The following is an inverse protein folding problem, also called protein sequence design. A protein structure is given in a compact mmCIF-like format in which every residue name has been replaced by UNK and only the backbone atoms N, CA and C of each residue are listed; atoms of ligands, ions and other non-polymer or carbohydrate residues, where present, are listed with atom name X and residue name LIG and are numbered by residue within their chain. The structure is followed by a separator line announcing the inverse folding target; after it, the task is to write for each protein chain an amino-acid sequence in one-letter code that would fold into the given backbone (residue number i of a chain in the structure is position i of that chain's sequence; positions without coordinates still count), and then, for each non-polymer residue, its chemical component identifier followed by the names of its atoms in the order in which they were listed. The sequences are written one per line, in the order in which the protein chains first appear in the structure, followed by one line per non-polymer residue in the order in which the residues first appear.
data_IF_622662979077
#
_entry.id   IF_622662979077
#
_cell.length_a   1.000
_cell.length_b   1.000
_cell.length_c   1.000
_cell.angle_alpha   90.00
_cell.angle_beta   90.00
_cell.angle_gamma   90.00
#
_symmetry.space_group_name_H-M   'P 1'
#
loop_
_entity.id
_entity.type
_entity.pdbx_description
1 polymer ?
2 non-polymer ?
3 non-polymer ?
4 non-polymer ?
5 water ?
#
# COMPACT_ATOMS: atom_id res chain seq x y z
N UNK A 6 4.66 8.40 -32.75
CA UNK A 6 3.55 7.62 -32.10
C UNK A 6 3.06 8.29 -30.80
N UNK A 7 1.74 8.32 -30.63
CA UNK A 7 1.13 8.92 -29.45
C UNK A 7 0.90 7.84 -28.42
N UNK A 8 0.79 8.27 -27.17
CA UNK A 8 0.29 7.39 -26.14
C UNK A 8 -1.12 6.93 -26.56
N UNK A 9 -1.93 7.90 -26.98
CA UNK A 9 -3.29 7.63 -27.44
C UNK A 9 -3.26 6.46 -28.45
N UNK A 10 -2.38 6.51 -29.44
CA UNK A 10 -2.23 5.43 -30.43
C UNK A 10 -1.85 4.09 -29.79
N UNK A 11 -0.97 4.13 -28.78
CA UNK A 11 -0.53 2.93 -28.07
C UNK A 11 -1.62 2.34 -27.23
N UNK A 12 -2.42 3.22 -26.61
CA UNK A 12 -3.56 2.79 -25.81
C UNK A 12 -4.73 2.31 -26.67
N UNK A 13 -4.88 2.91 -27.85
CA UNK A 13 -5.90 2.51 -28.79
C UNK A 13 -5.83 1.04 -29.10
N UNK A 14 -4.63 0.62 -29.46
CA UNK A 14 -4.46 -0.66 -30.14
C UNK A 14 -4.12 -1.72 -29.13
N UNK A 15 -4.13 -1.35 -27.85
CA UNK A 15 -3.99 -2.29 -26.80
C UNK A 15 -5.18 -3.26 -26.77
N UNK A 16 -4.87 -4.52 -27.03
CA UNK A 16 -5.76 -5.64 -26.77
C UNK A 16 -5.55 -6.08 -25.33
N UNK A 17 -6.55 -6.80 -24.83
CA UNK A 17 -6.72 -7.06 -23.41
C UNK A 17 -5.87 -8.19 -22.84
N UNK A 18 -5.63 -9.21 -23.66
CA UNK A 18 -4.93 -10.39 -23.19
C UNK A 18 -3.42 -10.33 -23.14
N UNK A 19 -2.84 -9.15 -23.35
CA UNK A 19 -1.38 -9.00 -23.51
C UNK A 19 -0.68 -8.05 -22.50
N UNK A 20 0.63 -8.31 -22.33
CA UNK A 20 1.49 -7.46 -21.54
C UNK A 20 1.70 -6.19 -22.35
N UNK A 21 2.04 -5.09 -21.69
CA UNK A 21 2.12 -3.80 -22.33
C UNK A 21 3.32 -3.65 -23.20
N UNK A 22 3.20 -2.76 -24.18
CA UNK A 22 4.32 -2.44 -25.04
C UNK A 22 5.42 -1.76 -24.26
N UNK A 23 6.60 -1.66 -24.86
CA UNK A 23 7.80 -1.25 -24.12
C UNK A 23 7.67 0.08 -23.41
N UNK A 24 7.05 1.07 -24.05
CA UNK A 24 7.24 2.34 -23.36
C UNK A 24 6.51 2.46 -22.03
N UNK A 25 5.49 1.66 -21.81
CA UNK A 25 4.77 1.65 -20.51
C UNK A 25 5.64 1.35 -19.29
N UNK A 26 6.70 0.57 -19.49
CA UNK A 26 7.61 0.16 -18.40
C UNK A 26 8.96 0.88 -18.50
N UNK A 27 9.32 1.36 -19.69
CA UNK A 27 10.66 1.94 -19.89
C UNK A 27 10.76 3.43 -20.04
N UNK A 28 9.76 4.09 -20.60
CA UNK A 28 9.90 5.50 -20.95
C UNK A 28 9.57 6.37 -19.76
N UNK A 29 10.18 7.56 -19.71
CA UNK A 29 9.94 8.55 -18.69
C UNK A 29 8.66 9.35 -18.96
N UNK A 30 8.17 9.25 -20.19
CA UNK A 30 6.93 9.88 -20.60
C UNK A 30 5.76 9.20 -19.91
N UNK A 31 5.70 7.88 -20.00
CA UNK A 31 4.65 7.15 -19.29
C UNK A 31 4.76 7.36 -17.79
N UNK A 32 6.00 7.32 -17.29
CA UNK A 32 6.23 7.57 -15.87
C UNK A 32 5.59 8.87 -15.45
N UNK A 33 5.88 9.89 -16.22
CA UNK A 33 5.32 11.19 -15.95
C UNK A 33 3.83 11.11 -15.95
N UNK A 34 3.25 10.42 -16.93
CA UNK A 34 1.77 10.31 -17.00
C UNK A 34 1.20 9.49 -15.82
N UNK A 35 1.96 8.51 -15.35
CA UNK A 35 1.58 7.71 -14.23
C UNK A 35 1.60 8.52 -12.93
N UNK A 36 2.70 9.24 -12.70
CA UNK A 36 2.73 10.17 -11.59
C UNK A 36 1.51 11.06 -11.64
N UNK A 37 1.37 11.75 -12.77
CA UNK A 37 0.37 12.81 -12.97
C UNK A 37 -1.05 12.38 -12.62
N UNK A 38 -1.47 11.31 -13.27
CA UNK A 38 -2.88 10.97 -13.31
C UNK A 38 -3.25 9.82 -12.43
N UNK A 39 -2.26 9.15 -11.85
CA UNK A 39 -2.55 7.95 -11.09
C UNK A 39 -2.03 8.14 -9.67
N UNK A 40 -0.74 8.39 -9.45
CA UNK A 40 -0.22 8.54 -8.08
C UNK A 40 -0.56 9.85 -7.45
N UNK A 41 -0.46 10.94 -8.23
CA UNK A 41 -0.88 12.27 -7.75
C UNK A 41 -2.39 12.49 -7.60
N UNK A 42 -3.20 11.63 -8.22
CA UNK A 42 -4.63 11.82 -8.19
C UNK A 42 -5.43 10.75 -7.42
N UNK A 43 -4.99 9.50 -7.42
CA UNK A 43 -5.77 8.50 -6.67
C UNK A 43 -5.41 8.40 -5.18
N UNK A 44 -6.10 7.53 -4.43
CA UNK A 44 -5.86 7.44 -2.98
C UNK A 44 -4.72 6.49 -2.71
N UNK A 45 -3.78 6.91 -1.88
CA UNK A 45 -2.56 6.15 -1.68
C UNK A 45 -2.45 5.69 -0.25
N UNK A 46 -2.05 4.42 -0.09
CA UNK A 46 -1.71 3.92 1.22
C UNK A 46 -0.45 4.54 1.73
N UNK A 47 -0.56 5.12 2.93
CA UNK A 47 0.53 5.77 3.61
C UNK A 47 1.08 5.00 4.80
N UNK A 48 0.41 5.05 5.96
CA UNK A 48 0.93 4.45 7.20
C UNK A 48 -0.19 4.00 8.07
N UNK A 49 0.01 2.94 8.85
CA UNK A 49 -1.01 2.59 9.83
C UNK A 49 -0.98 3.68 10.84
N UNK A 50 -2.06 3.89 11.56
CA UNK A 50 -2.05 4.96 12.56
C UNK A 50 -1.35 4.64 13.88
N UNK A 51 -0.88 3.41 14.06
CA UNK A 51 -0.17 3.01 15.28
C UNK A 51 1.21 3.68 15.40
N UNK A 52 1.76 4.13 14.26
CA UNK A 52 2.94 5.00 14.23
C UNK A 52 2.69 6.36 14.85
N UNK A 53 1.45 6.83 14.78
CA UNK A 53 1.10 8.12 15.36
C UNK A 53 0.07 7.98 16.50
N UNK A 54 0.38 7.12 17.46
CA UNK A 54 -0.50 6.85 18.61
C UNK A 54 -0.21 7.77 19.80
N UNK A 55 0.67 8.75 19.59
CA UNK A 55 0.94 9.81 20.55
C UNK A 55 0.74 11.14 19.83
N UNK A 56 0.35 12.18 20.56
CA UNK A 56 0.20 13.53 19.99
C UNK A 56 1.56 14.19 19.78
N UNK A 57 1.83 14.59 18.55
CA UNK A 57 3.10 15.23 18.21
C UNK A 57 3.93 14.29 17.37
N UNK A 58 3.65 13.00 17.49
CA UNK A 58 4.22 12.02 16.57
C UNK A 58 4.17 12.54 15.15
N UNK A 59 5.19 12.21 14.36
CA UNK A 59 5.05 12.46 12.94
C UNK A 59 5.78 11.46 12.08
N UNK A 60 5.35 11.35 10.84
CA UNK A 60 6.03 10.52 9.90
C UNK A 60 6.03 11.26 8.60
N UNK A 61 6.98 10.89 7.77
CA UNK A 61 7.14 11.51 6.50
C UNK A 61 7.32 10.47 5.43
N UNK A 62 6.82 10.82 4.27
CA UNK A 62 7.00 10.03 3.08
C UNK A 62 7.08 10.96 1.92
N UNK A 63 7.70 10.46 0.87
CA UNK A 63 7.76 11.16 -0.39
C UNK A 63 6.83 10.41 -1.33
N UNK A 64 6.03 11.14 -2.09
CA UNK A 64 5.15 10.59 -3.11
C UNK A 64 5.57 11.23 -4.42
N UNK A 65 6.16 10.43 -5.30
CA UNK A 65 6.77 10.99 -6.45
C UNK A 65 7.75 12.03 -5.94
N UNK A 66 7.40 13.32 -6.07
CA UNK A 66 8.25 14.48 -5.73
C UNK A 66 7.82 15.26 -4.50
N UNK A 67 6.62 14.94 -4.04
CA UNK A 67 6.02 15.62 -2.91
C UNK A 67 6.58 15.08 -1.66
N UNK A 68 6.88 16.00 -0.76
CA UNK A 68 7.31 15.66 0.55
C UNK A 68 6.16 15.90 1.47
N UNK A 69 5.56 14.79 1.95
CA UNK A 69 4.48 14.84 2.93
C UNK A 69 4.94 14.51 4.36
N UNK A 70 4.27 15.12 5.33
CA UNK A 70 4.37 14.72 6.72
C UNK A 70 2.96 14.52 7.29
N UNK A 71 2.78 13.37 7.93
CA UNK A 71 1.57 13.04 8.61
C UNK A 71 1.88 13.14 10.09
N UNK A 72 1.02 13.86 10.84
CA UNK A 72 1.27 14.15 12.26
C UNK A 72 -0.02 14.08 13.09
N UNK A 73 0.14 13.82 14.38
CA UNK A 73 -0.98 13.78 15.31
C UNK A 73 -1.03 15.02 16.18
N UNK A 74 -2.22 15.59 16.32
CA UNK A 74 -2.45 16.74 17.18
C UNK A 74 -2.70 16.37 18.62
N UNK A 75 -2.66 17.39 19.48
CA UNK A 75 -3.18 17.30 20.87
C UNK A 75 -4.68 17.03 20.76
N UNK A 76 -5.36 17.85 19.96
CA UNK A 76 -6.77 17.65 19.65
C UNK A 76 -7.13 16.27 19.07
N UNK A 77 -6.16 15.36 19.04
CA UNK A 77 -6.45 13.94 18.76
C UNK A 77 -6.46 13.48 17.31
N UNK A 78 -6.69 14.41 16.37
CA UNK A 78 -6.81 14.09 14.93
C UNK A 78 -5.49 13.84 14.26
N UNK A 79 -5.57 13.15 13.12
CA UNK A 79 -4.46 12.92 12.21
C UNK A 79 -4.63 13.73 10.93
N UNK A 80 -3.82 14.76 10.81
CA UNK A 80 -3.81 15.64 9.68
C UNK A 80 -2.51 15.41 8.93
N UNK A 81 -2.49 15.79 7.65
CA UNK A 81 -1.28 15.65 6.85
C UNK A 81 -1.03 16.90 6.06
N UNK A 82 0.23 17.30 5.96
CA UNK A 82 0.58 18.50 5.20
C UNK A 82 1.83 18.33 4.31
N UNK A 83 1.90 19.23 3.33
CA UNK A 83 3.07 19.45 2.52
C UNK A 83 4.24 19.97 3.39
N UNK A 84 5.31 19.17 3.42
CA UNK A 84 6.58 19.49 4.15
C UNK A 84 7.48 20.58 3.46
N UNK A 85 6.88 21.69 3.09
CA UNK A 85 7.60 22.81 2.52
C UNK A 85 7.16 24.09 3.23
N UNK A 86 8.09 24.73 3.95
CA UNK A 86 7.87 25.97 4.65
C UNK A 86 7.42 27.04 3.69
N UNK A 87 6.47 27.83 4.15
CA UNK A 87 5.73 28.71 3.29
C UNK A 87 6.55 29.95 3.09
N UNK A 88 7.63 30.06 3.84
CA UNK A 88 8.55 31.16 3.68
C UNK A 88 9.41 31.00 2.43
N UNK A 89 10.45 30.17 2.49
CA UNK A 89 11.28 29.89 1.28
C UNK A 89 11.39 28.40 0.90
N UNK A 90 10.46 27.59 1.38
CA UNK A 90 10.34 26.22 0.91
C UNK A 90 11.25 25.17 1.53
N UNK A 91 11.59 25.28 2.80
CA UNK A 91 12.48 24.26 3.36
C UNK A 91 11.70 23.11 3.89
N UNK A 92 12.28 21.93 3.93
CA UNK A 92 11.58 20.90 4.67
C UNK A 92 11.45 21.44 6.06
N UNK A 93 10.34 21.09 6.71
CA UNK A 93 10.18 21.32 8.12
C UNK A 93 10.65 20.09 8.88
N UNK A 94 9.99 18.97 8.66
CA UNK A 94 10.37 17.70 9.20
C UNK A 94 11.42 17.01 8.31
N UNK A 95 12.65 17.01 8.82
CA UNK A 95 13.70 16.18 8.28
C UNK A 95 13.44 14.80 8.88
N UNK A 96 14.05 14.45 10.01
CA UNK A 96 14.06 13.03 10.44
C UNK A 96 12.85 12.18 9.93
N UNK A 97 13.07 10.91 9.68
CA UNK A 97 12.02 10.03 9.13
C UNK A 97 10.72 10.04 9.93
N UNK A 98 10.86 10.14 11.24
CA UNK A 98 9.77 9.91 12.17
C UNK A 98 10.21 10.54 13.47
N UNK A 99 9.27 10.93 14.32
CA UNK A 99 9.63 11.58 15.56
C UNK A 99 8.50 12.30 16.23
N UNK A 100 8.86 13.34 16.97
CA UNK A 100 8.02 13.91 18.02
C UNK A 100 8.35 15.37 18.24
N UNK A 101 7.35 16.22 18.08
CA UNK A 101 7.53 17.62 18.39
C UNK A 101 6.34 18.23 19.13
N UNK A 102 6.61 19.43 19.57
CA UNK A 102 5.65 20.27 20.19
C UNK A 102 4.98 20.99 19.03
N UNK A 103 5.78 21.68 18.25
CA UNK A 103 5.29 22.41 17.11
C UNK A 103 6.02 21.96 15.83
N UNK A 104 5.68 22.58 14.72
CA UNK A 104 6.36 22.34 13.48
C UNK A 104 7.22 23.58 13.25
N UNK A 105 8.50 23.44 13.56
CA UNK A 105 9.44 24.55 13.61
C UNK A 105 10.45 24.35 12.50
N UNK A 106 10.42 25.28 11.55
CA UNK A 106 11.23 25.21 10.38
C UNK A 106 12.64 25.55 10.79
N UNK A 107 13.59 24.67 10.49
CA UNK A 107 14.95 24.87 11.01
C UNK A 107 15.79 25.90 10.29
N UNK A 108 15.26 26.52 9.24
CA UNK A 108 15.98 27.60 8.56
C UNK A 108 15.72 28.89 9.35
N UNK A 109 14.47 29.24 9.56
CA UNK A 109 14.20 30.56 10.13
C UNK A 109 13.17 30.51 11.24
N UNK A 110 13.00 29.31 11.77
CA UNK A 110 12.14 29.02 12.95
C UNK A 110 10.65 29.40 12.88
N UNK A 111 10.16 29.81 11.71
CA UNK A 111 8.72 29.95 11.51
C UNK A 111 8.06 28.71 12.07
N UNK A 112 7.12 28.92 12.97
CA UNK A 112 6.55 27.82 13.68
C UNK A 112 5.11 27.68 13.38
N UNK A 113 4.69 26.46 13.15
CA UNK A 113 3.30 26.20 12.82
C UNK A 113 2.72 25.40 13.96
N UNK A 114 1.43 25.57 14.21
CA UNK A 114 0.76 24.67 15.13
C UNK A 114 0.67 23.37 14.33
N UNK A 115 0.16 22.31 14.97
CA UNK A 115 -0.02 21.00 14.39
C UNK A 115 -1.36 20.84 13.64
N UNK A 116 -2.00 21.96 13.31
CA UNK A 116 -3.14 21.94 12.39
C UNK A 116 -2.87 22.87 11.22
N UNK A 117 -1.59 23.16 11.03
CA UNK A 117 -1.12 24.12 10.03
C UNK A 117 -0.88 25.52 10.56
N UNK A 118 -1.74 25.98 11.47
CA UNK A 118 -1.74 27.38 11.84
C UNK A 118 -0.31 27.94 12.02
N UNK A 119 0.07 28.83 11.12
CA UNK A 119 1.28 29.64 11.30
C UNK A 119 1.00 30.69 12.37
N UNK A 120 1.69 30.54 13.49
CA UNK A 120 1.47 31.37 14.68
C UNK A 120 2.67 32.23 15.05
N UNK A 121 3.79 32.03 14.38
CA UNK A 121 4.93 32.88 14.55
C UNK A 121 5.88 32.84 13.36
N UNK A 122 6.19 34.03 12.85
CA UNK A 122 7.08 34.20 11.72
C UNK A 122 7.89 35.38 12.11
N UNK A 123 9.20 35.33 11.88
CA UNK A 123 10.11 36.30 12.51
C UNK A 123 10.35 37.50 11.69
N UNK A 124 10.16 38.66 12.33
CA UNK A 124 10.49 39.95 11.76
C UNK A 124 9.99 39.99 10.31
N UNK A 125 8.75 39.57 10.15
CA UNK A 125 7.99 39.72 8.92
C UNK A 125 7.09 40.96 8.93
N UNK A 126 7.15 41.73 10.01
CA UNK A 126 6.57 43.05 10.06
C UNK A 126 5.10 43.30 9.71
N UNK A 127 4.78 44.59 9.43
CA UNK A 127 3.44 45.16 9.31
C UNK A 127 2.57 44.63 8.19
N UNK A 128 3.09 44.51 6.98
CA UNK A 128 2.25 44.06 5.89
C UNK A 128 1.85 42.58 6.00
N UNK A 129 2.12 41.93 7.13
CA UNK A 129 2.13 40.47 7.15
C UNK A 129 0.92 39.83 7.76
N UNK A 130 0.17 39.14 6.93
CA UNK A 130 -0.84 38.24 7.37
C UNK A 130 -0.21 36.83 7.51
N UNK A 131 -0.60 36.06 8.52
CA UNK A 131 -0.13 34.68 8.66
C UNK A 131 -1.20 33.69 8.24
N UNK A 132 -2.36 34.22 7.90
CA UNK A 132 -3.54 33.46 7.51
C UNK A 132 -3.34 32.89 6.12
N UNK A 133 -2.46 33.54 5.36
CA UNK A 133 -2.11 33.15 3.99
C UNK A 133 -0.96 32.12 3.92
N UNK A 134 -0.13 32.12 4.95
CA UNK A 134 1.11 31.34 4.93
C UNK A 134 1.15 30.22 5.94
N UNK A 135 0.01 29.53 6.08
CA UNK A 135 -0.04 28.23 6.78
C UNK A 135 0.31 27.03 5.88
N UNK A 136 0.59 25.90 6.51
CA UNK A 136 0.97 24.74 5.74
C UNK A 136 -0.20 24.25 4.93
N UNK A 137 0.13 23.74 3.74
CA UNK A 137 -0.82 23.25 2.73
C UNK A 137 -1.29 21.87 3.11
N UNK A 138 -2.60 21.70 3.25
CA UNK A 138 -3.09 20.39 3.62
C UNK A 138 -3.08 19.36 2.50
N UNK A 139 -3.10 18.12 2.92
CA UNK A 139 -3.21 17.03 2.05
C UNK A 139 -4.39 16.32 2.66
N UNK A 140 -5.39 16.12 1.82
CA UNK A 140 -6.52 15.25 2.13
C UNK A 140 -6.05 13.97 2.68
N UNK A 141 -6.74 13.50 3.72
CA UNK A 141 -6.35 12.28 4.44
C UNK A 141 -7.53 11.54 5.01
N UNK A 142 -7.53 10.22 4.83
CA UNK A 142 -8.54 9.31 5.37
C UNK A 142 -7.97 8.27 6.29
N UNK A 143 -8.70 7.98 7.37
CA UNK A 143 -8.32 6.92 8.28
C UNK A 143 -9.31 5.83 8.06
N UNK A 144 -8.80 4.65 7.77
CA UNK A 144 -9.58 3.52 7.30
C UNK A 144 -9.43 2.43 8.35
N UNK A 145 -10.11 2.60 9.48
CA UNK A 145 -10.07 1.63 10.56
C UNK A 145 -8.65 1.17 10.93
N UNK A 146 -7.69 2.08 10.77
CA UNK A 146 -6.29 1.78 11.14
C UNK A 146 -5.21 2.11 10.13
N UNK A 147 -5.61 2.43 8.91
CA UNK A 147 -4.66 2.71 7.85
C UNK A 147 -4.96 4.10 7.36
N UNK A 148 -3.93 4.93 7.38
CA UNK A 148 -3.99 6.27 6.84
C UNK A 148 -3.72 6.25 5.33
N UNK A 149 -4.73 6.64 4.57
CA UNK A 149 -4.55 6.95 3.16
C UNK A 149 -4.61 8.44 2.98
N UNK A 150 -3.94 8.91 1.94
CA UNK A 150 -3.79 10.32 1.64
C UNK A 150 -4.01 10.47 0.15
N UNK A 151 -4.11 11.71 -0.29
CA UNK A 151 -4.40 11.95 -1.68
C UNK A 151 -3.98 13.35 -2.02
N UNK A 152 -3.03 13.43 -2.93
CA UNK A 152 -2.49 14.71 -3.31
C UNK A 152 -3.36 15.54 -4.25
N UNK A 153 -4.49 15.03 -4.72
CA UNK A 153 -5.34 15.91 -5.54
C UNK A 153 -6.17 16.78 -4.63
N UNK A 154 -6.46 17.99 -5.09
CA UNK A 154 -7.29 18.94 -4.33
C UNK A 154 -8.74 18.55 -4.39
N UNK A 155 -9.08 17.70 -5.36
CA UNK A 155 -10.43 17.18 -5.58
C UNK A 155 -10.35 15.66 -5.67
N UNK A 156 -10.17 15.00 -4.52
CA UNK A 156 -9.97 13.57 -4.53
C UNK A 156 -11.16 12.79 -5.09
N UNK A 157 -10.91 11.55 -5.54
CA UNK A 157 -12.00 10.60 -5.81
C UNK A 157 -12.71 10.26 -4.54
N UNK A 158 -13.75 9.46 -4.65
CA UNK A 158 -14.48 8.98 -3.49
C UNK A 158 -13.60 7.97 -2.71
N UNK A 159 -13.56 8.11 -1.39
CA UNK A 159 -12.98 7.05 -0.56
C UNK A 159 -14.08 6.24 0.13
N UNK A 160 -15.24 6.85 0.33
CA UNK A 160 -16.22 6.41 1.32
C UNK A 160 -16.88 5.10 0.93
N UNK A 161 -17.11 4.93 -0.37
CA UNK A 161 -17.66 3.68 -0.89
C UNK A 161 -16.70 2.53 -0.65
N UNK A 162 -15.42 2.80 -0.85
CA UNK A 162 -14.36 1.82 -0.54
C UNK A 162 -14.25 1.69 0.98
N UNK A 163 -14.12 2.81 1.67
CA UNK A 163 -14.21 2.82 3.14
C UNK A 163 -15.37 1.99 3.70
N UNK A 164 -16.47 1.88 2.97
CA UNK A 164 -17.67 1.24 3.53
C UNK A 164 -17.69 -0.25 3.25
N UNK A 165 -17.22 -0.67 2.08
CA UNK A 165 -17.04 -2.09 1.81
C UNK A 165 -15.96 -2.67 2.71
N UNK A 166 -15.03 -1.80 3.10
CA UNK A 166 -13.83 -2.19 3.80
C UNK A 166 -14.01 -2.39 5.25
N UNK A 167 -14.62 -1.41 5.93
CA UNK A 167 -14.72 -1.39 7.39
C UNK A 167 -14.99 -2.79 7.99
N UNK A 168 -16.07 -3.47 7.55
CA UNK A 168 -16.42 -4.78 8.13
C UNK A 168 -15.34 -5.83 8.09
N UNK A 169 -14.64 -5.94 6.95
CA UNK A 169 -13.56 -6.93 6.83
C UNK A 169 -12.39 -6.52 7.74
N UNK A 170 -12.28 -5.21 8.03
CA UNK A 170 -11.12 -4.63 8.72
C UNK A 170 -11.26 -4.34 10.24
N UNK A 171 -12.42 -3.89 10.69
CA UNK A 171 -12.72 -3.76 12.16
C UNK A 171 -12.20 -4.90 13.08
N UNK A 172 -12.30 -6.15 12.57
CA UNK A 172 -12.00 -7.34 13.37
C UNK A 172 -10.51 -7.51 13.62
N UNK A 173 -9.73 -6.57 13.10
CA UNK A 173 -8.32 -6.61 13.32
C UNK A 173 -7.85 -5.65 14.39
N UNK A 174 -8.73 -4.71 14.78
CA UNK A 174 -8.44 -3.71 15.83
C UNK A 174 -7.09 -3.11 15.51
N UNK A 175 -6.94 -2.64 14.27
CA UNK A 175 -5.61 -2.23 13.77
C UNK A 175 -5.18 -1.03 14.55
N UNK A 176 -6.17 -0.29 15.05
CA UNK A 176 -5.94 0.83 15.94
C UNK A 176 -5.20 0.44 17.21
N UNK A 177 -5.30 -0.83 17.58
CA UNK A 177 -4.62 -1.35 18.75
C UNK A 177 -3.35 -2.16 18.40
N UNK A 178 -2.84 -1.97 17.19
CA UNK A 178 -1.58 -2.61 16.76
C UNK A 178 -0.38 -1.79 17.23
N UNK A 179 0.82 -2.36 17.05
CA UNK A 179 2.09 -1.61 17.09
C UNK A 179 2.98 -2.14 15.95
N UNK A 180 3.84 -1.29 15.40
CA UNK A 180 4.74 -1.74 14.36
C UNK A 180 5.81 -2.62 15.03
N UNK A 181 5.91 -3.87 14.56
CA UNK A 181 6.95 -4.77 15.07
C UNK A 181 8.23 -4.53 14.31
N UNK A 182 8.06 -4.18 13.04
CA UNK A 182 9.15 -4.19 12.06
C UNK A 182 8.65 -3.62 10.75
N UNK A 183 9.57 -3.00 10.05
CA UNK A 183 9.29 -2.36 8.78
C UNK A 183 10.46 -2.58 7.91
N UNK A 184 10.20 -2.97 6.67
CA UNK A 184 11.22 -3.19 5.68
C UNK A 184 10.94 -2.36 4.44
N UNK A 185 11.88 -1.47 4.07
CA UNK A 185 11.84 -0.93 2.74
C UNK A 185 12.81 -1.70 1.85
N UNK A 186 12.37 -1.97 0.63
CA UNK A 186 13.25 -2.38 -0.43
C UNK A 186 12.88 -1.57 -1.64
N UNK A 187 13.81 -1.53 -2.58
CA UNK A 187 13.65 -0.85 -3.81
C UNK A 187 13.97 -1.87 -4.87
N UNK A 188 13.02 -2.13 -5.76
CA UNK A 188 13.20 -3.11 -6.81
C UNK A 188 13.49 -2.34 -8.10
N UNK A 189 14.50 -2.82 -8.83
CA UNK A 189 14.91 -2.26 -10.11
C UNK A 189 14.00 -2.72 -11.22
N UNK A 190 12.73 -2.36 -11.05
CA UNK A 190 11.68 -2.61 -12.01
C UNK A 190 10.63 -1.53 -11.95
N UNK A 191 9.89 -1.41 -13.05
CA UNK A 191 8.75 -0.49 -13.12
C UNK A 191 7.65 -0.82 -12.10
N UNK A 192 7.00 0.19 -11.57
CA UNK A 192 5.97 -0.01 -10.51
C UNK A 192 4.85 -0.90 -11.00
N UNK A 193 4.51 -0.77 -12.29
CA UNK A 193 3.57 -1.70 -12.97
C UNK A 193 4.00 -3.16 -12.89
N UNK A 194 5.31 -3.42 -12.99
CA UNK A 194 5.84 -4.79 -13.01
C UNK A 194 5.88 -5.40 -11.61
N UNK A 195 6.06 -4.56 -10.61
CA UNK A 195 5.86 -4.98 -9.25
C UNK A 195 4.44 -5.57 -9.20
N UNK A 196 3.44 -4.76 -9.54
CA UNK A 196 2.04 -5.22 -9.51
C UNK A 196 1.82 -6.48 -10.33
N UNK A 197 2.45 -6.59 -11.50
CA UNK A 197 2.20 -7.79 -12.27
C UNK A 197 2.67 -9.05 -11.49
N UNK A 198 3.82 -8.95 -10.83
CA UNK A 198 4.40 -10.07 -10.09
C UNK A 198 3.44 -10.50 -9.02
N UNK A 199 2.99 -9.52 -8.21
CA UNK A 199 2.05 -9.69 -7.13
C UNK A 199 0.62 -10.23 -7.46
N UNK A 200 0.08 -9.80 -8.60
CA UNK A 200 -1.27 -10.18 -9.02
C UNK A 200 -1.29 -11.52 -9.75
N UNK A 201 -0.13 -12.11 -9.95
CA UNK A 201 -0.09 -13.51 -10.30
C UNK A 201 0.28 -14.37 -9.10
N UNK A 202 -0.07 -15.65 -9.17
CA UNK A 202 0.77 -16.68 -8.55
C UNK A 202 0.79 -17.83 -9.56
N UNK A 203 2.00 -18.27 -9.85
CA UNK A 203 2.34 -18.84 -11.15
C UNK A 203 3.85 -19.13 -11.15
N UNK A 204 4.69 -18.07 -11.14
CA UNK A 204 6.14 -18.20 -10.84
C UNK A 204 6.44 -18.87 -9.49
N UNK A 205 5.67 -18.45 -8.49
CA UNK A 205 5.73 -18.92 -7.10
C UNK A 205 6.14 -20.39 -6.96
N UNK A 206 5.70 -21.24 -7.90
CA UNK A 206 6.07 -22.66 -7.93
C UNK A 206 7.57 -22.89 -7.79
N UNK A 207 8.33 -22.19 -8.63
CA UNK A 207 9.79 -22.32 -8.69
C UNK A 207 10.53 -21.06 -8.22
N UNK A 208 9.86 -20.19 -7.47
CA UNK A 208 10.54 -18.95 -7.02
C UNK A 208 10.39 -18.60 -5.55
N UNK A 209 9.57 -19.34 -4.79
CA UNK A 209 9.37 -19.04 -3.35
C UNK A 209 9.22 -20.29 -2.49
N UNK A 210 10.33 -21.00 -2.18
CA UNK A 210 10.24 -22.23 -1.36
C UNK A 210 9.64 -22.05 0.04
N UNK A 211 9.67 -20.83 0.58
CA UNK A 211 9.15 -20.56 1.92
C UNK A 211 7.65 -20.33 1.93
N UNK A 212 7.23 -19.16 1.41
CA UNK A 212 5.82 -18.74 1.42
C UNK A 212 4.92 -19.93 1.12
N UNK A 213 5.19 -20.55 -0.02
CA UNK A 213 4.44 -21.69 -0.56
C UNK A 213 3.96 -22.67 0.49
N UNK A 214 4.84 -22.99 1.43
CA UNK A 214 4.45 -23.78 2.59
C UNK A 214 3.10 -23.34 3.13
N UNK A 215 2.99 -22.02 3.29
CA UNK A 215 1.91 -21.37 4.00
C UNK A 215 0.89 -20.69 3.09
N UNK A 216 1.34 -20.10 1.99
CA UNK A 216 0.43 -19.41 1.08
C UNK A 216 0.00 -20.33 -0.08
N UNK A 217 -1.31 -20.29 -0.42
CA UNK A 217 -1.90 -20.97 -1.57
C UNK A 217 -1.16 -20.77 -2.90
N UNK A 218 -1.43 -21.66 -3.84
CA UNK A 218 -0.74 -21.68 -5.15
C UNK A 218 -1.75 -21.90 -6.33
N UNK A 219 -2.85 -22.59 -6.00
CA UNK A 219 -4.17 -22.55 -6.68
C UNK A 219 -4.62 -21.17 -7.21
N UNK A 220 -4.70 -20.96 -8.56
CA UNK A 220 -4.85 -19.53 -8.92
C UNK A 220 -6.08 -18.81 -8.39
N UNK A 221 -6.96 -19.50 -7.68
CA UNK A 221 -8.19 -18.88 -7.23
C UNK A 221 -7.94 -17.81 -6.15
N UNK A 222 -6.93 -18.06 -5.32
CA UNK A 222 -6.64 -17.22 -4.18
C UNK A 222 -6.34 -15.81 -4.63
N UNK A 223 -5.24 -15.68 -5.38
CA UNK A 223 -4.70 -14.39 -5.79
C UNK A 223 -5.02 -14.08 -7.26
N UNK A 224 -5.85 -14.95 -7.87
CA UNK A 224 -6.41 -14.70 -9.18
C UNK A 224 -7.63 -13.81 -9.06
N UNK A 225 -8.44 -13.77 -10.10
CA UNK A 225 -9.55 -12.84 -10.16
C UNK A 225 -10.81 -13.43 -9.53
N UNK A 230 -18.21 -16.04 -9.79
CA UNK A 230 -18.22 -17.51 -9.73
C UNK A 230 -17.17 -18.11 -8.80
N UNK A 231 -17.65 -18.78 -7.76
CA UNK A 231 -16.88 -19.10 -6.53
C UNK A 231 -16.79 -20.62 -6.31
N UNK A 232 -15.59 -21.16 -6.11
CA UNK A 232 -15.43 -22.61 -5.94
C UNK A 232 -16.21 -23.14 -4.72
N UNK A 233 -16.06 -24.44 -4.44
CA UNK A 233 -16.96 -25.15 -3.55
C UNK A 233 -16.51 -25.19 -2.07
N UNK A 234 -15.21 -25.38 -1.86
CA UNK A 234 -14.68 -25.37 -0.50
C UNK A 234 -14.40 -23.93 -0.07
N UNK A 235 -14.59 -23.01 -1.00
CA UNK A 235 -14.29 -21.62 -0.74
C UNK A 235 -15.47 -20.97 -0.10
N UNK A 236 -16.67 -21.20 -0.65
CA UNK A 236 -17.87 -20.68 0.00
C UNK A 236 -17.93 -21.30 1.37
N UNK A 237 -17.62 -22.60 1.42
CA UNK A 237 -17.56 -23.29 2.70
C UNK A 237 -16.65 -22.50 3.62
N UNK A 238 -15.53 -22.04 3.08
CA UNK A 238 -14.57 -21.35 3.89
C UNK A 238 -15.06 -19.97 4.24
N UNK A 239 -15.58 -19.24 3.26
CA UNK A 239 -16.23 -17.95 3.52
C UNK A 239 -17.27 -18.16 4.64
N UNK A 240 -18.10 -19.18 4.48
CA UNK A 240 -19.17 -19.53 5.45
C UNK A 240 -18.72 -19.67 6.93
N UNK A 241 -17.70 -20.52 7.18
CA UNK A 241 -17.25 -20.78 8.56
C UNK A 241 -16.87 -19.50 9.26
N UNK A 242 -16.29 -18.58 8.49
CA UNK A 242 -15.89 -17.27 8.97
C UNK A 242 -17.07 -16.35 9.27
N UNK A 243 -18.06 -16.35 8.39
CA UNK A 243 -19.19 -15.43 8.51
C UNK A 243 -20.20 -15.90 9.53
N UNK A 244 -20.36 -17.23 9.63
CA UNK A 244 -21.15 -17.83 10.70
C UNK A 244 -20.56 -17.33 12.00
N UNK A 245 -19.23 -17.21 11.98
CA UNK A 245 -18.44 -16.73 13.10
C UNK A 245 -18.48 -15.23 13.28
N UNK A 246 -19.06 -14.51 12.33
CA UNK A 246 -19.00 -13.03 12.32
C UNK A 246 -17.69 -12.36 11.91
N UNK A 247 -16.87 -13.07 11.12
CA UNK A 247 -15.69 -12.50 10.46
C UNK A 247 -16.06 -12.38 9.00
N UNK A 248 -16.11 -11.16 8.46
CA UNK A 248 -16.39 -11.08 7.02
C UNK A 248 -15.32 -11.72 6.17
N UNK A 249 -15.75 -12.45 5.14
CA UNK A 249 -14.84 -13.24 4.34
C UNK A 249 -15.12 -13.23 2.84
N UNK A 250 -16.36 -12.90 2.47
CA UNK A 250 -16.84 -13.04 1.11
C UNK A 250 -16.07 -12.16 0.09
N UNK A 251 -15.64 -12.78 -1.00
CA UNK A 251 -14.97 -12.08 -2.10
C UNK A 251 -15.82 -10.88 -2.46
N UNK A 252 -15.16 -9.75 -2.69
CA UNK A 252 -15.80 -8.57 -3.25
C UNK A 252 -14.77 -7.76 -4.03
N UNK A 253 -15.19 -7.16 -5.12
CA UNK A 253 -14.25 -6.54 -6.04
C UNK A 253 -14.89 -5.32 -6.65
N UNK A 254 -14.30 -4.16 -6.40
CA UNK A 254 -14.75 -2.93 -7.05
C UNK A 254 -15.10 -3.20 -8.52
N UNK A 255 -16.16 -2.55 -9.00
CA UNK A 255 -16.55 -2.62 -10.40
C UNK A 255 -15.63 -1.85 -11.35
N UNK A 256 -14.94 -0.84 -10.84
CA UNK A 256 -13.84 -0.25 -11.61
C UNK A 256 -12.57 -1.12 -11.61
N UNK A 257 -12.49 -2.10 -10.70
CA UNK A 257 -11.33 -3.02 -10.64
C UNK A 257 -10.25 -2.63 -9.63
N UNK A 258 -10.35 -1.45 -9.06
CA UNK A 258 -9.28 -0.90 -8.24
C UNK A 258 -8.97 -1.63 -6.95
N UNK A 259 -9.99 -2.05 -6.22
CA UNK A 259 -9.76 -2.60 -4.87
C UNK A 259 -10.53 -3.92 -4.63
N UNK A 260 -10.06 -4.74 -3.70
CA UNK A 260 -10.62 -6.11 -3.56
C UNK A 260 -10.48 -6.73 -2.15
N UNK A 261 -11.49 -7.52 -1.79
CA UNK A 261 -11.60 -8.14 -0.47
C UNK A 261 -11.95 -9.62 -0.60
N UNK A 262 -11.26 -10.43 0.21
CA UNK A 262 -11.42 -11.88 0.27
C UNK A 262 -10.56 -12.45 1.43
N UNK A 263 -11.19 -13.06 2.41
CA UNK A 263 -10.47 -13.80 3.42
C UNK A 263 -10.19 -15.23 2.96
N UNK A 264 -8.96 -15.51 2.55
CA UNK A 264 -8.57 -16.79 1.94
C UNK A 264 -7.93 -17.84 2.87
N UNK A 265 -8.30 -19.12 2.72
CA UNK A 265 -7.66 -20.24 3.43
C UNK A 265 -6.18 -20.40 3.12
N UNK A 266 -5.37 -20.60 4.16
CA UNK A 266 -3.95 -20.78 3.94
C UNK A 266 -3.66 -22.23 3.61
N UNK A 267 -2.49 -22.48 3.02
CA UNK A 267 -2.15 -23.80 2.50
C UNK A 267 -2.34 -24.86 3.56
N UNK A 268 -2.90 -25.98 3.12
CA UNK A 268 -3.28 -27.08 3.98
C UNK A 268 -2.55 -27.09 5.31
N UNK A 269 -3.25 -26.68 6.37
CA UNK A 269 -2.73 -26.69 7.77
C UNK A 269 -2.32 -25.34 8.36
N UNK A 270 -1.83 -24.44 7.53
CA UNK A 270 -1.25 -23.14 7.94
C UNK A 270 -2.15 -22.31 8.82
N UNK A 271 -1.54 -21.63 9.80
CA UNK A 271 -2.19 -20.69 10.72
C UNK A 271 -1.66 -19.24 10.61
N UNK A 272 -0.51 -19.08 9.96
CA UNK A 272 0.16 -17.79 9.88
C UNK A 272 1.27 -17.91 8.84
N UNK A 273 2.02 -16.84 8.60
CA UNK A 273 3.19 -16.91 7.68
C UNK A 273 4.51 -17.25 8.39
N UNK A 274 4.55 -18.40 9.02
CA UNK A 274 5.78 -18.85 9.68
C UNK A 274 6.40 -20.01 8.89
N UNK A 275 7.64 -20.37 9.23
CA UNK A 275 8.25 -21.61 8.71
C UNK A 275 7.45 -22.87 9.08
N UNK A 276 6.85 -22.86 10.27
CA UNK A 276 6.15 -24.04 10.78
C UNK A 276 4.62 -23.97 10.65
N UNK A 277 4.14 -23.03 9.85
CA UNK A 277 2.69 -22.88 9.65
C UNK A 277 1.91 -22.50 10.89
N UNK A 278 2.64 -22.11 11.95
CA UNK A 278 2.07 -21.88 13.29
C UNK A 278 2.02 -20.39 13.50
N UNK A 279 1.31 -19.98 14.54
CA UNK A 279 1.22 -18.58 14.90
C UNK A 279 2.61 -17.99 15.04
N UNK A 280 2.69 -16.73 14.66
CA UNK A 280 3.87 -15.94 14.80
C UNK A 280 3.84 -15.24 16.16
N UNK A 281 2.70 -14.66 16.52
CA UNK A 281 2.56 -14.01 17.83
C UNK A 281 1.62 -14.81 18.73
N UNK A 282 1.86 -14.77 20.04
CA UNK A 282 1.06 -15.54 20.96
C UNK A 282 -0.20 -14.74 21.18
N UNK A 283 -0.05 -13.46 21.46
CA UNK A 283 -1.20 -12.59 21.68
C UNK A 283 -1.79 -12.13 20.32
N UNK A 284 -2.90 -12.74 19.90
CA UNK A 284 -3.48 -12.48 18.59
C UNK A 284 -3.83 -10.99 18.51
N UNK A 285 -3.93 -10.50 17.27
CA UNK A 285 -4.36 -9.12 17.00
C UNK A 285 -5.81 -9.21 16.58
N UNK A 286 -6.62 -8.28 17.09
CA UNK A 286 -8.04 -8.24 16.75
C UNK A 286 -8.82 -9.44 17.28
N UNK A 287 -9.90 -9.80 16.58
CA UNK A 287 -10.83 -10.77 17.07
C UNK A 287 -11.13 -11.81 16.01
N UNK A 288 -10.20 -12.05 15.10
CA UNK A 288 -10.46 -12.97 13.98
C UNK A 288 -10.90 -14.35 14.50
N UNK A 289 -11.71 -15.07 13.74
CA UNK A 289 -12.43 -16.21 14.25
C UNK A 289 -13.03 -16.97 13.09
N UNK A 290 -12.91 -18.30 13.01
CA UNK A 290 -12.18 -19.20 13.92
C UNK A 290 -10.68 -18.96 13.84
N UNK A 291 -9.88 -19.73 14.59
CA UNK A 291 -8.44 -19.48 14.50
C UNK A 291 -7.99 -19.48 13.05
N UNK A 292 -8.28 -20.57 12.37
CA UNK A 292 -7.90 -20.82 10.98
C UNK A 292 -8.77 -20.08 9.92
N UNK A 293 -9.17 -18.85 10.20
CA UNK A 293 -9.93 -18.04 9.23
C UNK A 293 -9.16 -17.78 7.91
N UNK A 294 -7.83 -17.90 7.98
CA UNK A 294 -6.98 -17.74 6.82
C UNK A 294 -6.43 -16.32 6.77
N UNK A 295 -6.15 -15.87 5.56
CA UNK A 295 -5.55 -14.57 5.34
C UNK A 295 -6.54 -13.64 4.63
N UNK A 296 -6.76 -12.47 5.19
CA UNK A 296 -7.44 -11.40 4.45
C UNK A 296 -6.49 -10.74 3.43
N UNK A 297 -6.70 -10.99 2.15
CA UNK A 297 -6.04 -10.19 1.10
C UNK A 297 -6.75 -8.83 0.92
N UNK A 298 -5.99 -7.77 0.71
CA UNK A 298 -6.59 -6.47 0.40
C UNK A 298 -5.69 -5.69 -0.54
N UNK A 299 -6.06 -5.61 -1.82
CA UNK A 299 -5.33 -4.74 -2.72
C UNK A 299 -6.07 -3.43 -2.99
N UNK A 300 -5.29 -2.43 -3.41
CA UNK A 300 -5.82 -1.15 -3.74
C UNK A 300 -4.82 -0.43 -4.63
N UNK A 301 -5.10 -0.54 -5.92
CA UNK A 301 -4.36 0.13 -6.97
C UNK A 301 -4.41 1.65 -6.77
N UNK A 302 -3.28 2.33 -6.83
CA UNK A 302 -1.97 1.76 -7.20
C UNK A 302 -1.02 1.46 -6.05
N UNK A 303 -1.48 1.57 -4.80
CA UNK A 303 -0.59 1.83 -3.70
C UNK A 303 -0.31 0.68 -2.73
N UNK A 304 -1.27 -0.19 -2.48
CA UNK A 304 -1.10 -1.23 -1.45
C UNK A 304 -1.70 -2.58 -1.71
N UNK A 305 -1.05 -3.59 -1.15
CA UNK A 305 -1.68 -4.89 -0.82
C UNK A 305 -1.25 -5.24 0.58
N UNK A 306 -2.05 -6.11 1.18
CA UNK A 306 -1.95 -6.45 2.58
C UNK A 306 -2.35 -7.90 2.79
N UNK A 307 -1.96 -8.46 3.92
CA UNK A 307 -2.36 -9.81 4.35
C UNK A 307 -2.59 -9.74 5.83
N UNK A 308 -3.87 -9.74 6.21
CA UNK A 308 -4.28 -9.57 7.58
C UNK A 308 -4.66 -10.92 8.16
N UNK A 309 -3.79 -11.45 9.04
CA UNK A 309 -3.91 -12.77 9.59
C UNK A 309 -4.57 -12.71 10.99
N UNK A 310 -4.83 -13.85 11.60
CA UNK A 310 -5.36 -13.79 12.95
C UNK A 310 -4.33 -13.42 14.00
N UNK A 311 -3.06 -13.57 13.69
CA UNK A 311 -2.04 -13.25 14.67
C UNK A 311 -1.34 -11.89 14.48
N UNK A 312 -1.18 -11.45 13.24
CA UNK A 312 -0.45 -10.24 12.91
C UNK A 312 -0.91 -9.69 11.55
N UNK A 313 -0.52 -8.46 11.23
CA UNK A 313 -0.93 -7.81 9.97
C UNK A 313 0.26 -7.37 9.14
N UNK A 314 0.12 -7.48 7.81
CA UNK A 314 1.08 -6.88 6.88
C UNK A 314 0.44 -5.90 5.89
N UNK A 315 0.99 -4.70 5.89
CA UNK A 315 0.80 -3.73 4.85
C UNK A 315 1.93 -3.92 3.87
N UNK A 316 1.67 -3.57 2.62
CA UNK A 316 2.69 -3.26 1.63
C UNK A 316 2.29 -1.92 0.98
N UNK A 317 3.27 -1.06 0.76
CA UNK A 317 3.08 0.25 0.14
C UNK A 317 4.03 0.35 -1.07
N UNK A 318 3.44 0.58 -2.22
CA UNK A 318 4.18 0.60 -3.43
C UNK A 318 4.34 2.04 -3.84
N UNK A 319 5.59 2.46 -4.01
CA UNK A 319 5.89 3.81 -4.36
C UNK A 319 6.94 3.91 -5.43
N UNK A 320 6.64 4.71 -6.46
CA UNK A 320 7.50 4.77 -7.57
C UNK A 320 8.61 5.76 -7.31
N UNK A 321 9.79 5.43 -7.82
CA UNK A 321 10.95 6.28 -7.64
C UNK A 321 11.51 6.81 -8.94
N UNK A 322 11.49 5.97 -9.97
CA UNK A 322 11.92 6.35 -11.31
C UNK A 322 11.30 5.33 -12.28
N UNK A 323 11.39 5.55 -13.60
CA UNK A 323 10.74 4.63 -14.49
C UNK A 323 11.00 3.15 -14.22
N UNK A 324 12.14 2.82 -13.62
CA UNK A 324 12.53 1.43 -13.48
C UNK A 324 12.91 1.07 -12.05
N UNK A 325 12.47 1.90 -11.13
CA UNK A 325 12.64 1.71 -9.70
C UNK A 325 11.30 1.90 -8.97
N UNK A 326 11.02 1.01 -8.02
CA UNK A 326 9.86 1.17 -7.14
C UNK A 326 10.28 0.83 -5.71
N UNK A 327 9.91 1.72 -4.79
CA UNK A 327 10.12 1.52 -3.38
C UNK A 327 8.93 0.70 -2.83
N UNK A 328 9.21 -0.49 -2.28
CA UNK A 328 8.13 -1.36 -1.74
C UNK A 328 8.29 -1.53 -0.23
N UNK A 329 7.33 -1.05 0.52
CA UNK A 329 7.50 -0.94 1.95
C UNK A 329 6.55 -1.92 2.61
N UNK A 330 7.12 -2.88 3.34
CA UNK A 330 6.36 -3.90 4.04
C UNK A 330 6.44 -3.62 5.50
N UNK A 331 5.30 -3.66 6.18
CA UNK A 331 5.22 -3.31 7.60
C UNK A 331 4.59 -4.47 8.31
N UNK A 332 5.17 -4.85 9.44
CA UNK A 332 4.60 -5.84 10.37
C UNK A 332 3.83 -5.15 11.49
N UNK A 333 2.60 -5.61 11.71
CA UNK A 333 1.73 -5.10 12.73
C UNK A 333 1.33 -6.24 13.69
N UNK A 334 1.43 -5.94 14.97
CA UNK A 334 1.15 -6.89 16.04
C UNK A 334 0.44 -6.10 17.12
N UNK A 335 -0.24 -6.80 18.03
CA UNK A 335 -0.93 -6.18 19.17
C UNK A 335 -0.01 -5.30 19.96
N UNK A 336 -0.50 -4.27 20.64
CA UNK A 336 0.44 -3.36 21.31
C UNK A 336 1.12 -3.97 22.53
N UNK A 337 0.52 -4.96 23.17
CA UNK A 337 1.10 -5.64 24.33
C UNK A 337 1.92 -6.90 23.96
N UNK A 338 1.93 -7.28 22.70
CA UNK A 338 2.80 -8.36 22.25
C UNK A 338 4.24 -7.95 22.53
N UNK A 339 4.94 -8.71 23.37
CA UNK A 339 6.33 -8.44 23.63
C UNK A 339 7.26 -9.27 22.72
N UNK A 340 8.24 -8.59 22.17
CA UNK A 340 9.28 -9.24 21.39
C UNK A 340 10.15 -10.05 22.37
N UNK A 341 10.25 -11.36 22.09
CA UNK A 341 10.97 -12.33 22.95
C UNK A 341 10.09 -13.21 23.85
N UNK A 342 8.86 -12.76 24.07
CA UNK A 342 7.87 -13.50 24.87
C UNK A 342 6.76 -13.95 23.94
N UNK A 343 6.22 -12.99 23.22
CA UNK A 343 4.99 -13.19 22.52
C UNK A 343 5.29 -13.60 21.11
N UNK A 344 6.22 -12.88 20.52
CA UNK A 344 6.81 -13.29 19.27
C UNK A 344 8.31 -13.15 19.34
N UNK A 345 8.92 -13.75 18.30
CA UNK A 345 10.33 -13.73 18.02
C UNK A 345 10.39 -12.98 16.68
N UNK A 346 11.22 -11.95 16.59
CA UNK A 346 11.24 -11.05 15.41
C UNK A 346 11.71 -11.77 14.14
N UNK A 347 12.81 -12.49 14.21
CA UNK A 347 13.25 -13.32 13.07
C UNK A 347 12.13 -14.21 12.56
N UNK A 348 11.52 -14.94 13.48
CA UNK A 348 10.52 -15.93 13.12
C UNK A 348 9.26 -15.23 12.60
N UNK A 349 9.11 -13.97 13.01
CA UNK A 349 7.96 -13.22 12.65
C UNK A 349 8.03 -12.74 11.19
N UNK A 350 9.23 -12.69 10.65
CA UNK A 350 9.44 -11.98 9.42
C UNK A 350 10.26 -12.73 8.42
N UNK A 351 10.81 -13.90 8.76
CA UNK A 351 11.69 -14.55 7.81
C UNK A 351 10.99 -14.97 6.52
N UNK A 352 9.73 -15.37 6.58
CA UNK A 352 9.06 -15.87 5.38
C UNK A 352 8.97 -14.83 4.27
N UNK A 353 8.62 -13.60 4.67
CA UNK A 353 8.27 -12.55 3.72
C UNK A 353 9.46 -11.75 3.29
N UNK A 354 10.47 -11.71 4.16
CA UNK A 354 11.71 -11.02 3.83
C UNK A 354 12.32 -11.85 2.72
N UNK A 355 12.25 -13.18 2.86
CA UNK A 355 12.68 -14.13 1.85
C UNK A 355 11.85 -13.98 0.55
N UNK A 356 10.55 -13.85 0.69
CA UNK A 356 9.63 -13.79 -0.46
C UNK A 356 9.74 -12.50 -1.27
N UNK A 357 9.81 -11.36 -0.60
CA UNK A 357 10.08 -10.07 -1.22
C UNK A 357 11.37 -9.93 -2.01
N UNK A 358 12.45 -10.59 -1.57
CA UNK A 358 13.74 -10.60 -2.26
C UNK A 358 13.67 -11.51 -3.50
N UNK A 359 12.87 -12.56 -3.41
CA UNK A 359 12.71 -13.48 -4.52
C UNK A 359 11.95 -12.81 -5.67
N UNK A 360 10.83 -12.19 -5.33
CA UNK A 360 10.12 -11.30 -6.24
C UNK A 360 11.05 -10.20 -6.86
N UNK A 361 11.83 -9.53 -6.01
CA UNK A 361 12.61 -8.38 -6.43
C UNK A 361 13.52 -8.91 -7.54
N UNK A 362 14.37 -9.85 -7.18
CA UNK A 362 15.14 -10.54 -8.18
C UNK A 362 14.32 -10.81 -9.49
N UNK A 363 13.12 -11.38 -9.33
CA UNK A 363 12.26 -11.71 -10.45
C UNK A 363 11.83 -10.49 -11.25
N UNK A 364 11.48 -9.43 -10.54
CA UNK A 364 11.03 -8.19 -11.15
C UNK A 364 12.19 -7.53 -11.86
N UNK A 365 13.36 -7.71 -11.28
CA UNK A 365 14.51 -7.01 -11.74
C UNK A 365 14.94 -7.62 -13.07
N UNK A 366 14.95 -8.96 -13.10
CA UNK A 366 15.24 -9.74 -14.31
C UNK A 366 14.23 -9.38 -15.40
N UNK A 367 12.94 -9.34 -15.06
CA UNK A 367 11.87 -8.96 -16.02
C UNK A 367 12.12 -7.58 -16.56
N UNK A 368 12.33 -6.63 -15.67
CA UNK A 368 12.64 -5.29 -16.12
C UNK A 368 13.74 -5.31 -17.22
N UNK A 369 14.86 -5.92 -16.89
CA UNK A 369 15.98 -6.02 -17.79
C UNK A 369 15.58 -6.59 -19.16
N UNK A 370 14.82 -7.68 -19.09
CA UNK A 370 14.37 -8.35 -20.29
C UNK A 370 13.56 -7.39 -21.13
N UNK A 371 12.65 -6.70 -20.48
CA UNK A 371 11.78 -5.74 -21.13
C UNK A 371 12.51 -4.57 -21.84
N UNK A 372 13.69 -4.21 -21.34
CA UNK A 372 14.42 -3.04 -21.85
C UNK A 372 14.98 -3.31 -23.21
N UNK A 373 14.95 -4.58 -23.64
CA UNK A 373 15.33 -4.93 -25.00
C UNK A 373 14.35 -4.41 -26.02
N UNK A 374 14.82 -3.55 -26.93
CA UNK A 374 13.95 -3.12 -28.02
C UNK A 374 13.42 -4.27 -28.83
N UNK A 375 13.87 -5.48 -28.52
CA UNK A 375 13.28 -6.74 -29.02
C UNK A 375 12.01 -7.21 -28.31
N UNK A 376 11.78 -6.77 -27.08
CA UNK A 376 10.55 -7.07 -26.37
C UNK A 376 9.29 -6.60 -27.10
N UNK A 377 8.29 -7.50 -27.20
CA UNK A 377 6.95 -7.18 -27.69
C UNK A 377 5.96 -7.81 -26.72
N UNK A 378 4.75 -7.25 -26.58
CA UNK A 378 3.72 -7.96 -25.81
C UNK A 378 3.55 -9.46 -26.21
N UNK A 379 3.63 -10.34 -25.22
CA UNK A 379 3.08 -11.66 -25.30
C UNK A 379 1.86 -11.86 -24.41
N UNK A 380 1.23 -13.04 -24.51
CA UNK A 380 -0.08 -13.24 -23.93
C UNK A 380 -0.07 -13.70 -22.47
N UNK A 381 -1.01 -13.18 -21.67
CA UNK A 381 -1.19 -13.66 -20.33
C UNK A 381 -1.83 -15.06 -20.35
N UNK A 382 -1.41 -15.90 -19.42
CA UNK A 382 -2.10 -17.11 -19.11
C UNK A 382 -3.45 -16.67 -18.54
N UNK A 383 -4.56 -17.16 -19.13
CA UNK A 383 -5.89 -16.91 -18.52
C UNK A 383 -6.08 -17.77 -17.30
N UNK A 384 -5.41 -18.93 -17.27
CA UNK A 384 -5.37 -19.80 -16.09
C UNK A 384 -4.57 -19.35 -14.88
N UNK A 385 -3.50 -18.59 -15.04
CA UNK A 385 -2.67 -18.12 -13.89
C UNK A 385 -2.47 -16.61 -13.73
N UNK A 386 -2.77 -15.81 -14.75
CA UNK A 386 -2.49 -14.36 -14.74
C UNK A 386 -3.72 -13.52 -15.04
N UNK A 387 -4.89 -14.04 -14.68
CA UNK A 387 -6.12 -13.34 -14.97
C UNK A 387 -6.22 -12.13 -14.09
N UNK A 388 -5.60 -12.24 -12.92
CA UNK A 388 -5.51 -11.17 -11.95
C UNK A 388 -4.52 -10.11 -12.35
N UNK A 389 -3.59 -10.48 -13.22
CA UNK A 389 -2.62 -9.57 -13.78
C UNK A 389 -3.26 -8.76 -14.91
N UNK A 390 -3.94 -9.47 -15.82
CA UNK A 390 -4.78 -8.84 -16.83
C UNK A 390 -5.75 -7.81 -16.28
N UNK A 391 -6.21 -8.05 -15.04
CA UNK A 391 -7.15 -7.21 -14.32
C UNK A 391 -6.48 -5.90 -13.84
N UNK A 392 -5.25 -6.03 -13.38
CA UNK A 392 -4.48 -4.85 -13.08
C UNK A 392 -4.20 -3.99 -14.32
N UNK A 393 -3.62 -4.61 -15.33
CA UNK A 393 -3.34 -3.89 -16.56
C UNK A 393 -4.63 -3.17 -17.00
N UNK A 394 -5.79 -3.80 -16.90
CA UNK A 394 -6.98 -3.15 -17.44
C UNK A 394 -7.38 -1.96 -16.66
N UNK A 395 -7.51 -2.11 -15.35
CA UNK A 395 -7.64 -0.98 -14.44
C UNK A 395 -6.60 0.07 -14.77
N UNK A 396 -5.38 -0.33 -15.12
CA UNK A 396 -4.37 0.66 -15.47
C UNK A 396 -4.67 1.43 -16.75
N UNK A 397 -4.74 0.75 -17.89
CA UNK A 397 -5.11 1.42 -19.17
C UNK A 397 -6.35 2.29 -19.06
N UNK A 398 -7.39 1.76 -18.47
CA UNK A 398 -8.65 2.50 -18.34
C UNK A 398 -8.49 3.79 -17.56
N UNK A 399 -7.55 3.78 -16.63
CA UNK A 399 -7.32 4.91 -15.75
C UNK A 399 -6.56 5.96 -16.47
N UNK A 400 -5.67 5.51 -17.34
CA UNK A 400 -4.91 6.47 -18.11
C UNK A 400 -5.78 7.15 -19.18
N UNK A 401 -6.71 6.41 -19.78
CA UNK A 401 -7.67 6.96 -20.77
C UNK A 401 -8.62 7.98 -20.16
N UNK A 402 -9.17 7.66 -19.00
CA UNK A 402 -10.06 8.57 -18.26
C UNK A 402 -9.38 9.90 -17.97
N UNK A 403 -8.19 9.80 -17.38
CA UNK A 403 -7.40 10.99 -17.05
C UNK A 403 -6.98 11.80 -18.27
N UNK A 404 -6.97 11.19 -19.45
CA UNK A 404 -6.47 11.84 -20.65
C UNK A 404 -7.55 12.44 -21.58
N UNK A 405 -8.82 12.13 -21.35
CA UNK A 405 -9.91 12.78 -22.08
C UNK A 405 -10.47 14.06 -21.39
N UNK A 406 -10.44 15.22 -22.12
CA UNK A 406 -10.84 16.66 -21.99
C UNK A 406 -10.76 17.25 -20.58
X LIG B 1 12.58 30.44 6.55
X LIG B 1 11.16 28.04 6.61
X LIG B 1 11.19 29.69 8.10
X LIG B 1 12.53 28.77 5.10
X LIG C 1 5.66 -13.48 -5.53
X LIG D 1 -9.63 -0.63 -27.06
X LIG D 1 -9.91 -2.34 -26.11
X LIG D 1 -9.30 1.01 -28.09
X LIG D 1 -11.31 -1.02 -28.04
X LIG D 1 -10.61 0.36 -25.67
X LIG D 1 -7.90 -0.31 -26.15
X LIG D 1 -8.64 -1.64 -28.46
#
# INVERSE_FOLDING_TARGET
MTANPTSIHQRLDRRLSGFSLEQPFYTSPEVYALDLQHIFYKQWLYAVPVCQLAKAGSYTTLRVGAYEVVIVRSRDGEVRAFHNSCRHRGSLICKARQGQVAKLVCPYHQWTYELDGKLIWANDMGPDFDASKYGLKPVNLRNLDGLIYICLSDTPPDFQTFAQLARPYLEVHDLKDAKVAFTSTIIEKGNWKLVWENNRECYHCSSNHPALCRSFPLDPEVAGVQADGGVSKKLQAHFDRCEAAGTPAQFVLAGDGQYRLARMPLQEKALSYTMDGKAAVSRHLGRVAPPDAGTLLMFHYPSTWNHFLPDHSLTFRVMPISPTETEVTTTWLVHKDAVEGVDYDLKRLTEVWIATNDEDREIVETNQQGILSPAYVPGPYSPGQESGVMQFVDWYAASLERALAPRQVAAE
FES FE1 FE2 S1 S2
FE FE
NCO CO N1 N2 N3 N4 N5 N6
#
